data_IF_614140674778
#
_entry.id   IF_614140674778
#
_cell.length_a   1.000
_cell.length_b   1.000
_cell.length_c   1.000
_cell.angle_alpha   90.00
_cell.angle_beta   90.00
_cell.angle_gamma   90.00
#
_symmetry.space_group_name_H-M   'P 1'
#
loop_
_entity.id
_entity.type
_entity.pdbx_description
1 polymer ?
#
# COMPACT_ATOMS: atom_id res chain seq x y z
N UNK A 1 13.68 82.07 -10.01
CA UNK A 1 13.13 80.73 -10.82
C UNK A 1 11.85 80.59 -10.62
N UNK A 2 11.35 80.60 -11.73
CA UNK A 2 9.85 81.10 -12.20
C UNK A 2 8.66 79.64 -11.50
N UNK A 3 7.67 80.46 -11.02
CA UNK A 3 6.62 80.11 -10.30
C UNK A 3 5.66 79.00 -11.57
N UNK A 4 5.78 78.96 -12.58
CA UNK A 4 5.64 78.11 -13.57
C UNK A 4 6.41 76.69 -14.02
N UNK A 5 7.81 77.05 -13.30
CA UNK A 5 9.00 75.81 -13.42
C UNK A 5 8.86 74.89 -12.40
N UNK A 6 7.70 75.32 -11.33
CA UNK A 6 8.11 74.31 -10.16
C UNK A 6 6.77 74.02 -10.11
N UNK A 7 5.74 74.64 -10.84
CA UNK A 7 4.15 73.57 -10.96
C UNK A 7 4.79 72.56 -11.56
N UNK A 8 5.26 72.83 -13.08
CA UNK A 8 5.62 71.78 -14.07
C UNK A 8 6.59 70.35 -13.35
N UNK A 9 7.51 70.67 -13.05
CA UNK A 9 8.30 69.84 -11.82
C UNK A 9 7.19 69.12 -11.06
N UNK A 10 6.29 69.79 -10.27
CA UNK A 10 5.50 69.18 -9.21
C UNK A 10 4.44 68.00 -9.71
N UNK A 11 4.44 68.55 -11.03
CA UNK A 11 2.91 67.44 -12.13
C UNK A 11 3.76 66.69 -12.90
N UNK A 12 4.69 66.70 -13.01
CA UNK A 12 5.96 65.26 -13.58
C UNK A 12 5.91 64.61 -12.84
N UNK A 13 6.44 65.13 -11.39
CA UNK A 13 6.62 63.97 -10.19
C UNK A 13 5.59 63.50 -9.74
N UNK A 14 4.64 64.23 -9.76
CA UNK A 14 3.28 63.21 -9.26
C UNK A 14 2.90 62.09 -10.08
N UNK A 15 2.97 62.18 -11.91
CA UNK A 15 2.93 61.57 -12.62
C UNK A 15 3.83 60.53 -12.62
N UNK A 16 5.10 60.67 -12.65
CA UNK A 16 5.89 59.86 -12.12
C UNK A 16 5.80 58.96 -11.01
N UNK A 17 5.25 58.86 -10.07
CA UNK A 17 5.13 58.63 -8.28
C UNK A 17 3.65 58.06 -9.00
N UNK A 18 2.27 58.07 -9.47
CA UNK A 18 1.62 57.32 -10.54
C UNK A 18 1.23 56.49 -10.89
N UNK A 19 2.31 56.15 -11.79
CA UNK A 19 2.80 55.66 -12.94
C UNK A 19 3.29 53.93 -12.24
N UNK A 20 4.72 54.62 -11.03
CA UNK A 20 4.96 53.20 -10.62
C UNK A 20 3.94 52.45 -9.57
N UNK A 21 3.25 52.71 -9.15
CA UNK A 21 1.79 51.98 -8.83
C UNK A 21 0.96 51.44 -9.33
N UNK A 22 0.95 51.21 -10.57
CA UNK A 22 0.55 50.28 -11.21
C UNK A 22 0.97 49.31 -12.11
N UNK A 23 2.39 48.92 -11.54
CA UNK A 23 3.42 47.61 -11.96
C UNK A 23 2.82 46.66 -10.65
N UNK A 24 1.98 46.55 -9.70
CA UNK A 24 1.82 44.86 -9.28
C UNK A 24 1.49 44.06 -9.87
N UNK A 25 2.02 43.48 -10.85
CA UNK A 25 1.82 42.43 -11.62
C UNK A 25 1.79 41.11 -10.59
N UNK A 26 0.09 40.99 -10.45
CA UNK A 26 -0.41 39.31 -9.46
C UNK A 26 0.57 38.41 -10.69
N UNK A 27 1.87 38.32 -10.22
CA UNK A 27 2.37 37.04 -10.57
C UNK A 27 1.68 35.93 -9.66
N UNK A 28 0.43 35.46 -10.09
CA UNK A 28 -0.66 34.30 -9.80
C UNK A 28 0.26 33.55 -10.37
N UNK A 29 1.26 32.51 -9.20
CA UNK A 29 1.52 31.65 -8.98
C UNK A 29 0.48 30.74 -9.44
N UNK A 30 0.12 29.90 -10.92
CA UNK A 30 -0.32 28.70 -10.80
C UNK A 30 0.19 27.69 -10.51
N UNK A 31 -0.51 27.36 -8.99
CA UNK A 31 0.00 25.95 -8.30
C UNK A 31 -0.22 24.96 -9.60
N UNK A 32 0.73 24.38 -10.31
CA UNK A 32 0.29 23.37 -11.33
C UNK A 32 0.04 22.57 -10.35
N UNK A 33 -1.41 21.94 -10.91
CA UNK A 33 -1.88 20.68 -10.74
C UNK A 33 -0.93 19.61 -10.50
N UNK A 34 -0.34 19.17 -9.66
CA UNK A 34 0.77 18.09 -9.06
C UNK A 34 -0.42 16.77 -9.58
N UNK A 35 -0.12 16.29 -10.80
CA UNK A 35 -0.76 15.40 -11.56
C UNK A 35 -0.70 14.26 -10.49
N UNK A 36 -1.37 13.92 -9.27
CA UNK A 36 -1.58 13.03 -8.35
C UNK A 36 -2.12 11.23 -9.29
N UNK A 37 -0.51 10.93 -10.06
CA UNK A 37 -0.58 10.16 -11.01
C UNK A 37 -1.43 8.77 -9.31
N UNK A 38 -2.46 8.80 -10.04
CA UNK A 38 -3.79 7.96 -9.52
C UNK A 38 -2.52 5.72 -9.27
N UNK A 39 -1.61 5.92 -8.86
CA UNK A 39 -1.10 4.53 -8.04
C UNK A 39 -1.87 3.81 -8.00
N UNK A 40 -2.37 2.92 -8.85
CA UNK A 40 -3.23 1.84 -8.08
C UNK A 40 -2.62 0.52 -7.13
N UNK A 41 -2.86 1.25 -5.66
CA UNK A 41 -2.40 -0.08 -4.43
C UNK A 41 -2.68 -0.98 -4.70
N UNK A 42 -2.05 -2.19 -5.14
CA UNK A 42 -2.76 -3.87 -5.04
C UNK A 42 -2.33 -4.63 -4.15
N UNK A 43 -2.87 -4.80 -2.93
CA UNK A 43 -2.38 -5.69 -2.30
C UNK A 43 -2.20 -7.25 -2.38
N UNK A 44 -1.11 -7.85 -2.44
CA UNK A 44 -0.68 -9.12 -2.82
C UNK A 44 -0.16 -9.89 -1.58
N UNK A 45 -1.31 -10.64 -0.27
CA UNK A 45 -0.58 -11.33 0.11
C UNK A 45 -0.05 -13.17 -0.12
N UNK A 46 1.66 -13.22 0.20
CA UNK A 46 2.33 -14.28 -0.06
C UNK A 46 2.66 -14.67 1.14
N UNK A 47 2.35 -16.31 1.57
CA UNK A 47 3.18 -17.02 3.02
C UNK A 47 4.50 -16.86 2.62
N UNK A 48 4.90 -16.83 3.73
CA UNK A 48 6.42 -16.89 4.34
C UNK A 48 7.72 -18.42 3.40
N UNK A 49 8.20 -18.28 2.92
CA UNK A 49 9.03 -19.25 1.82
C UNK A 49 8.30 -19.91 0.66
N UNK A 50 6.93 -19.22 0.51
CA UNK A 50 6.33 -19.47 -0.34
C UNK A 50 6.66 -18.60 -1.82
N UNK A 51 6.60 -18.88 -2.92
CA UNK A 51 6.74 -18.03 -4.22
C UNK A 51 5.24 -18.06 -5.11
N UNK A 52 5.07 -16.94 -5.97
CA UNK A 52 3.79 -16.91 -6.53
C UNK A 52 4.22 -16.12 -7.92
N UNK A 53 3.56 -16.42 -9.09
CA UNK A 53 3.41 -16.00 -10.33
C UNK A 53 2.42 -15.03 -10.61
N UNK A 54 2.90 -13.49 -10.67
CA UNK A 54 1.56 -12.55 -11.26
C UNK A 54 1.85 -12.06 -12.23
N UNK A 55 0.39 -12.42 -13.17
CA UNK A 55 0.29 -11.70 -14.56
C UNK A 55 -0.21 -10.81 -14.68
N UNK A 56 0.75 -9.71 -15.62
CA UNK A 56 0.46 -8.74 -15.58
C UNK A 56 -0.80 -8.65 -17.06
N UNK A 57 -1.54 -7.02 -16.83
CA UNK A 57 -2.22 -6.66 -17.89
C UNK A 57 -1.52 -5.73 -19.31
N UNK A 58 -0.81 -5.29 -18.44
CA UNK A 58 0.32 -4.70 -19.79
C UNK A 58 1.75 -4.97 -19.51
N UNK A 59 2.46 -4.67 -20.71
CA UNK A 59 3.86 -5.43 -20.63
C UNK A 59 4.90 -4.94 -19.47
N UNK A 60 5.71 -5.20 -18.44
CA UNK A 60 6.49 -4.64 -18.08
C UNK A 60 7.82 -4.94 -18.88
N UNK A 61 8.73 -3.61 -18.51
CA UNK A 61 9.95 -3.17 -19.18
C UNK A 61 11.09 -3.58 -17.79
N UNK A 62 10.91 -3.26 -16.46
CA UNK A 62 11.28 -3.41 -15.44
C UNK A 62 10.38 -3.88 -14.30
N UNK A 63 11.17 -4.40 -12.99
CA UNK A 63 10.78 -4.45 -11.62
C UNK A 63 11.51 -4.22 -10.67
N UNK A 64 11.01 -3.77 -9.32
CA UNK A 64 12.15 -3.23 -7.85
C UNK A 64 11.29 -3.85 -6.80
N UNK A 65 11.65 -4.38 -6.04
CA UNK A 65 11.68 -4.25 -5.11
C UNK A 65 11.83 -3.01 -3.60
N UNK A 66 10.87 -3.05 -2.68
CA UNK A 66 11.32 -1.61 -1.97
C UNK A 66 11.98 -2.42 -0.65
N UNK A 67 11.88 -3.46 -0.17
CA UNK A 67 12.95 -4.40 0.41
C UNK A 67 12.91 -5.19 0.37
N UNK A 68 14.24 -5.71 -0.30
CA UNK A 68 15.08 -6.97 -0.33
C UNK A 68 14.77 -8.46 0.51
N UNK A 69 15.12 -7.85 1.57
CA UNK A 69 14.88 -9.08 2.61
C UNK A 69 13.51 -9.55 3.06
N UNK A 70 12.72 -8.60 3.10
CA UNK A 70 10.93 -9.10 3.05
C UNK A 70 10.71 -9.96 2.12
N UNK A 71 10.58 -9.75 0.22
CA UNK A 71 10.20 -9.87 -0.83
C UNK A 71 11.28 -10.02 -2.12
N UNK A 72 11.55 -10.91 -2.85
CA UNK A 72 12.21 -11.21 -3.97
C UNK A 72 11.14 -11.24 -5.08
N UNK A 73 11.82 -10.14 -6.55
CA UNK A 73 11.34 -10.30 -7.33
C UNK A 73 11.92 -10.24 -8.57
N UNK A 74 11.34 -11.16 -9.31
CA UNK A 74 12.11 -11.58 -11.04
C UNK A 74 11.01 -11.09 -11.94
N UNK A 75 11.18 -10.47 -13.27
CA UNK A 75 10.26 -10.58 -14.44
C UNK A 75 11.21 -12.05 -15.40
N UNK A 76 9.89 -12.81 -15.20
CA UNK A 76 10.15 -14.27 -15.86
C UNK A 76 10.16 -13.25 -17.52
N UNK A 77 8.75 -13.12 -18.06
CA UNK A 77 8.72 -12.52 -19.26
C UNK A 77 8.03 -10.94 -18.97
N UNK A 78 7.87 -10.68 -20.16
CA UNK A 78 7.26 -9.40 -19.75
C UNK A 78 5.83 -9.33 -19.56
N UNK A 79 5.21 -10.31 -19.45
CA UNK A 79 3.59 -10.44 -18.45
C UNK A 79 3.57 -10.85 -17.24
N UNK A 80 4.59 -11.73 -16.98
CA UNK A 80 5.06 -12.65 -15.78
C UNK A 80 5.98 -12.25 -14.91
N UNK A 81 5.99 -12.46 -13.60
CA UNK A 81 6.64 -11.30 -12.50
C UNK A 81 6.74 -12.57 -11.58
N UNK A 82 7.91 -12.99 -11.01
CA UNK A 82 7.71 -14.07 -10.10
C UNK A 82 8.03 -13.25 -8.55
N UNK A 83 7.51 -13.71 -7.54
CA UNK A 83 7.53 -12.91 -6.48
C UNK A 83 7.44 -14.05 -5.13
N UNK A 84 9.16 -14.15 -4.21
CA UNK A 84 8.74 -15.17 -3.04
C UNK A 84 9.17 -14.14 -1.99
N UNK A 85 7.81 -14.90 -0.88
CA UNK A 85 8.14 -14.38 0.67
C UNK A 85 9.30 -14.96 1.39
N UNK A 86 10.18 -13.88 1.84
CA UNK A 86 11.72 -14.14 2.12
C UNK A 86 11.43 -13.95 3.61
N UNK A 87 11.05 -13.18 4.15
CA UNK A 87 10.60 -12.63 5.53
C UNK A 87 9.27 -12.18 6.20
N UNK A 88 8.77 -12.27 7.30
CA UNK A 88 7.58 -11.57 7.54
C UNK A 88 7.64 -10.03 7.91
N UNK A 89 6.45 -9.00 7.10
CA UNK A 89 6.92 -7.70 6.96
C UNK A 89 6.13 -7.49 5.49
N UNK A 90 6.12 -6.01 5.59
CA UNK A 90 5.16 -5.84 4.27
C UNK A 90 6.41 -4.73 3.39
N UNK A 91 6.14 -5.16 1.97
CA UNK A 91 7.18 -4.13 0.93
C UNK A 91 6.00 -3.51 0.09
N UNK A 92 6.85 -3.04 -0.89
CA UNK A 92 6.05 -2.62 -2.18
C UNK A 92 6.99 -3.43 -3.63
N UNK A 93 6.49 -3.55 -4.49
CA UNK A 93 7.36 -3.66 -5.80
C UNK A 93 6.84 -2.61 -6.65
N UNK A 94 7.41 -2.11 -7.80
CA UNK A 94 7.46 -0.85 -8.31
C UNK A 94 7.75 -1.98 -9.69
N UNK A 95 6.83 -1.87 -10.78
CA UNK A 95 6.84 -2.35 -12.12
C UNK A 95 6.40 -1.03 -12.76
N UNK A 96 7.59 -1.10 -13.57
CA UNK A 96 7.49 -0.11 -14.70
C UNK A 96 6.83 -0.56 -16.28
N UNK A 97 5.98 0.02 -17.06
CA UNK A 97 4.88 -0.74 -17.72
C UNK A 97 5.55 0.30 -19.06
N UNK A 98 5.30 -0.47 -20.16
CA UNK A 98 5.17 0.71 -21.69
C UNK A 98 4.21 1.81 -21.15
N UNK A 99 4.53 3.06 -21.99
CA UNK A 99 4.32 3.70 -22.19
C UNK A 99 4.24 4.76 -20.53
N UNK A 100 5.47 4.89 -19.79
CA UNK A 100 5.59 5.15 -18.78
C UNK A 100 4.60 5.11 -17.37
N UNK A 101 3.85 4.20 -17.48
CA UNK A 101 3.61 4.02 -16.00
C UNK A 101 3.77 2.86 -15.51
N UNK A 102 3.55 3.28 -14.11
CA UNK A 102 3.75 2.49 -13.04
C UNK A 102 2.64 2.02 -12.40
N UNK A 103 3.08 0.02 -11.79
CA UNK A 103 1.85 -0.21 -11.33
C UNK A 103 3.12 -0.31 -10.34
N UNK A 104 2.00 -0.51 -8.76
CA UNK A 104 2.35 -0.41 -7.70
C UNK A 104 1.96 -1.61 -7.29
N UNK A 105 2.63 -3.09 -6.65
CA UNK A 105 1.67 -3.89 -5.60
C UNK A 105 2.62 -3.92 -4.56
N UNK A 106 1.74 -3.93 -3.23
CA UNK A 106 1.74 -4.03 -2.26
C UNK A 106 1.98 -5.53 -1.10
N UNK A 107 2.95 -5.96 -1.00
CA UNK A 107 3.01 -7.16 -0.57
C UNK A 107 2.95 -7.62 0.78
N UNK A 108 2.56 -8.32 0.86
CA UNK A 108 2.40 -8.67 2.87
C UNK A 108 2.62 -10.07 2.81
N UNK A 109 3.99 -10.16 3.58
CA UNK A 109 4.77 -11.31 3.94
C UNK A 109 4.19 -12.13 4.76
N UNK A 110 3.36 -13.18 5.22
CA UNK A 110 3.10 -13.77 6.38
C UNK A 110 2.94 -15.13 6.52
N UNK A 111 2.13 -15.59 8.11
CA UNK A 111 2.00 -17.02 7.39
C UNK A 111 1.06 -17.58 6.65
N UNK A 112 1.27 -18.96 6.05
CA UNK A 112 1.21 -19.17 5.41
C UNK A 112 -0.81 -19.84 5.75
N UNK A 113 -1.86 -18.87 5.78
CA UNK A 113 -3.10 -19.10 6.75
C UNK A 113 -3.84 -19.76 6.10
N UNK A 114 -3.54 -20.02 4.12
CA UNK A 114 -4.16 -21.05 3.42
C UNK A 114 -4.30 -22.39 3.88
N UNK A 115 -2.64 -23.13 3.98
CA UNK A 115 -2.41 -24.71 4.47
C UNK A 115 -3.18 -24.36 5.87
N UNK A 116 -2.78 -23.57 6.45
CA UNK A 116 -3.46 -23.65 8.08
C UNK A 116 -4.99 -23.75 7.99
N UNK A 117 -5.44 -23.33 7.17
CA UNK A 117 -7.10 -22.99 6.95
C UNK A 117 -7.65 -24.31 6.50
N UNK A 118 -6.71 -24.93 5.35
CA UNK A 118 -6.85 -26.00 5.07
C UNK A 118 -6.52 -27.32 6.15
N UNK A 119 -5.63 -27.40 6.56
CA UNK A 119 -5.77 -28.14 7.72
C UNK A 119 -7.02 -28.05 8.64
N UNK A 120 -6.98 -27.31 9.20
CA UNK A 120 -8.09 -27.32 10.27
C UNK A 120 -9.24 -27.17 9.61
N UNK A 121 -10.13 -27.09 8.38
CA UNK A 121 -11.08 -27.63 8.01
C UNK A 121 -11.02 -28.79 7.79
N UNK A 122 -9.80 -30.20 7.69
CA UNK A 122 -9.75 -30.81 7.64
C UNK A 122 -10.20 -31.54 8.90
N UNK A 123 -9.46 -31.09 9.92
CA UNK A 123 -9.84 -31.90 11.58
C UNK A 123 -11.17 -31.49 11.62
N UNK A 124 -11.29 -30.30 11.76
CA UNK A 124 -12.91 -30.03 11.84
C UNK A 124 -13.71 -29.44 11.48
N UNK A 125 -14.56 -30.61 10.42
CA UNK A 125 -15.04 -30.19 8.69
C UNK A 125 -16.93 -29.37 9.62
N UNK A 126 -16.88 -29.41 10.31
CA UNK A 126 -18.11 -28.87 11.01
C UNK A 126 -17.91 -27.33 11.39
N UNK A 127 -16.39 -26.58 11.59
CA UNK A 127 -16.14 -25.56 11.75
C UNK A 127 -15.76 -24.64 10.95
N UNK A 128 -16.44 -24.20 9.70
CA UNK A 128 -16.51 -23.27 9.20
C UNK A 128 -16.76 -21.54 9.13
N UNK A 129 -16.69 -21.37 9.65
CA UNK A 129 -17.80 -20.30 10.01
C UNK A 129 -16.42 -19.09 10.87
N UNK A 130 -15.08 -19.42 10.74
CA UNK A 130 -13.98 -18.54 11.33
C UNK A 130 -13.07 -18.27 10.21
N UNK A 131 -12.05 -17.01 10.34
CA UNK A 131 -11.43 -16.53 9.36
C UNK A 131 -10.02 -16.32 9.86
N UNK A 132 -8.80 -16.84 9.28
CA UNK A 132 -7.40 -16.72 9.61
C UNK A 132 -6.84 -15.77 9.04
N UNK A 133 -6.48 -14.83 9.70
CA UNK A 133 -5.46 -13.24 8.93
C UNK A 133 -3.83 -13.36 9.99
N UNK A 134 -3.23 -12.89 9.06
CA UNK A 134 -1.93 -12.60 9.65
C UNK A 134 -1.59 -11.35 9.74
N UNK A 135 -1.22 -10.79 11.23
CA UNK A 135 -1.27 -9.83 11.68
C UNK A 135 0.19 -9.48 12.14
N UNK A 136 1.52 -9.33 11.34
CA UNK A 136 2.52 -9.02 11.95
C UNK A 136 3.29 -10.57 12.06
N UNK A 137 3.63 -10.78 13.40
CA UNK A 137 3.95 -11.60 13.93
C UNK A 137 3.15 -13.00 14.39
N UNK A 138 1.68 -12.12 14.58
CA UNK A 138 0.99 -13.08 14.93
C UNK A 138 -0.59 -13.20 14.19
N UNK A 139 -0.83 -13.90 14.12
CA UNK A 139 -2.11 -14.44 13.50
C UNK A 139 -3.34 -14.37 14.42
N UNK A 140 -4.47 -14.11 13.85
CA UNK A 140 -5.86 -13.34 14.43
C UNK A 140 -6.97 -14.14 13.83
N UNK A 141 -7.98 -15.21 14.97
CA UNK A 141 -8.69 -15.94 13.99
C UNK A 141 -9.73 -15.24 14.92
N UNK A 142 -11.11 -14.91 14.18
CA UNK A 142 -12.33 -14.29 14.16
C UNK A 142 -13.29 -14.78 13.58
N UNK A 143 -14.50 -15.30 13.92
CA UNK A 143 -15.70 -15.52 13.38
C UNK A 143 -16.52 -16.35 14.65
N UNK A 144 -17.12 -17.36 14.14
CA UNK A 144 -17.95 -18.41 15.36
C UNK A 144 -16.95 -19.85 15.33
N UNK A 145 -17.57 -20.54 16.26
CA UNK A 145 -16.82 -21.73 16.73
C UNK A 145 -18.16 -22.12 17.17
N UNK A 146 -18.61 -23.49 17.19
CA UNK A 146 -19.53 -24.09 18.05
C UNK A 146 -19.35 -24.08 19.61
N UNK A 147 -17.92 -24.53 19.76
CA UNK A 147 -17.96 -24.84 21.54
C UNK A 147 -16.57 -24.43 22.07
N UNK A 148 -16.27 -24.09 23.29
CA UNK A 148 -15.47 -23.38 23.80
C UNK A 148 -14.17 -24.56 23.94
N UNK A 149 -13.89 -25.60 24.16
CA UNK A 149 -13.34 -26.50 23.36
C UNK A 149 -12.53 -26.64 22.30
N UNK A 150 -13.51 -26.45 21.18
CA UNK A 150 -13.12 -26.92 19.72
C UNK A 150 -12.33 -25.33 19.69
N UNK A 151 -12.51 -24.17 19.90
CA UNK A 151 -11.79 -22.66 19.75
C UNK A 151 -10.61 -23.22 20.85
N UNK A 152 -9.64 -23.78 21.76
CA UNK A 152 -8.56 -24.31 22.31
C UNK A 152 -8.07 -25.38 21.79
N UNK A 153 -8.47 -26.12 20.97
CA UNK A 153 -8.21 -27.10 20.25
C UNK A 153 -7.47 -26.25 18.56
N UNK A 154 -8.60 -25.27 18.10
CA UNK A 154 -8.17 -24.86 16.83
C UNK A 154 -6.86 -23.83 16.98
N UNK A 155 -6.90 -23.13 18.21
CA UNK A 155 -5.80 -22.02 18.28
C UNK A 155 -4.61 -23.02 18.82
N UNK A 156 -4.32 -24.12 19.75
CA UNK A 156 -3.36 -24.44 19.68
C UNK A 156 -2.68 -25.27 18.60
N UNK A 157 -3.29 -26.02 17.68
CA UNK A 157 -3.04 -26.46 16.51
C UNK A 157 -2.17 -25.31 15.39
N UNK A 158 -3.24 -24.12 15.55
CA UNK A 158 -2.36 -22.75 14.59
C UNK A 158 -1.36 -22.29 15.31
N UNK A 159 -1.18 -22.47 16.95
CA UNK A 159 0.55 -21.90 16.76
C UNK A 159 1.42 -23.08 17.06
N UNK A 160 1.30 -24.40 16.95
CA UNK A 160 2.19 -25.07 17.05
C UNK A 160 2.52 -25.54 15.60
N UNK A 161 1.23 -25.81 14.41
CA UNK A 161 1.90 -25.57 12.96
C UNK A 161 2.38 -24.16 12.15
N UNK A 162 2.21 -22.68 12.97
CA UNK A 162 3.04 -21.78 12.31
C UNK A 162 3.96 -21.59 13.25
N UNK A 163 3.87 -21.92 14.48
CA UNK A 163 5.16 -21.12 15.58
C UNK A 163 5.02 -19.91 15.92
N UNK A 164 3.49 -19.32 15.66
CA UNK A 164 3.00 -17.46 15.69
C UNK A 164 2.08 -17.97 17.14
N UNK A 165 1.86 -17.05 17.77
CA UNK A 165 0.98 -16.91 18.93
C UNK A 165 -0.48 -16.24 17.91
N UNK A 166 -1.40 -16.98 18.44
CA UNK A 166 -2.67 -16.97 17.86
C UNK A 166 -3.40 -15.97 19.22
N UNK A 167 -4.16 -14.75 18.26
CA UNK A 167 -4.89 -13.45 18.67
C UNK A 167 -6.43 -14.14 18.65
N UNK A 168 -6.89 -14.82 19.73
CA UNK A 168 -8.34 -15.43 19.44
C UNK A 168 -9.38 -14.37 19.34
N UNK A 169 -10.03 -14.30 18.50
CA UNK A 169 -11.21 -13.50 18.95
C UNK A 169 -12.76 -13.83 18.01
N UNK A 170 -12.46 -15.68 18.42
CA UNK A 170 -13.59 -16.47 18.33
C UNK A 170 -14.83 -16.56 19.19
N UNK A 171 -16.06 -16.17 18.65
CA UNK A 171 -17.31 -16.33 19.75
C UNK A 171 -17.97 -17.91 19.79
N UNK A 172 -18.09 -18.32 20.64
CA UNK A 172 -19.14 -19.28 20.54
C UNK A 172 -20.36 -19.02 20.68
N UNK A 173 -21.17 -19.95 19.94
CA UNK A 173 -22.27 -19.79 19.60
C UNK A 173 -23.08 -20.65 21.30
N UNK A 174 -22.89 -19.79 22.20
CA UNK A 174 -23.41 -20.30 23.74
C UNK A 174 -25.40 -20.84 23.52
N UNK A 175 -25.50 -21.56 23.61
CA UNK A 175 -27.04 -22.30 23.54
C UNK A 175 -27.33 -22.03 24.77
#
# INVERSE_FOLDING_TARGET
MNSHVKKLLSIVLFLCFSFSLLVFVNISYAAEPSATASVNHLSFPIALGKSSVYRLKESATRVSVGEPNIADVRLINNKEIYILGKKTGSTNISIWQDGSKILVLDIAVGADTASLKNLLAELFPSENSFKISSAGESLVFSGRITDALGVQQVVKIAEEFTGKKVLNMLVTDDL
#
